data_IF_532393922374
#
_entry.id   IF_532393922374
#
_cell.length_a   1.000
_cell.length_b   1.000
_cell.length_c   1.000
_cell.angle_alpha   90.00
_cell.angle_beta   90.00
_cell.angle_gamma   90.00
#
_symmetry.space_group_name_H-M   'P 1'
#
loop_
_entity.id
_entity.type
_entity.pdbx_description
1 polymer ?
#
# COMPACT_ATOMS: atom_id res chain seq x y z
N UNK A 1 -0.98 24.90 -16.84
CA UNK A 1 -2.18 25.35 -18.15
C UNK A 1 -2.25 23.58 -17.64
N UNK A 2 -3.54 22.91 -17.27
CA UNK A 2 -3.87 22.01 -17.80
C UNK A 2 -4.71 21.33 -19.05
N UNK A 3 -4.11 20.43 -19.92
CA UNK A 3 -4.23 20.13 -20.90
C UNK A 3 -5.54 19.28 -21.22
N UNK A 4 -6.86 19.69 -21.31
CA UNK A 4 -8.35 18.77 -21.38
C UNK A 4 -7.93 17.35 -21.73
N UNK A 5 -7.13 16.89 -22.59
CA UNK A 5 -6.55 16.20 -22.85
C UNK A 5 -5.89 14.85 -22.08
N UNK A 6 -5.68 15.47 -20.93
CA UNK A 6 -4.74 14.83 -19.96
C UNK A 6 -6.04 13.98 -19.17
N UNK A 7 -7.29 15.18 -18.49
CA UNK A 7 -8.17 15.04 -18.28
C UNK A 7 -8.85 13.78 -18.83
N UNK A 8 -9.18 13.80 -19.85
CA UNK A 8 -9.88 13.00 -20.97
C UNK A 8 -9.27 11.89 -20.76
N UNK A 9 -7.99 11.42 -21.27
CA UNK A 9 -7.14 10.26 -21.31
C UNK A 9 -7.10 9.63 -19.78
N UNK A 10 -6.85 10.56 -18.84
CA UNK A 10 -6.79 9.72 -17.15
C UNK A 10 -8.29 9.42 -17.02
N UNK A 11 -9.80 9.92 -17.60
CA UNK A 11 -10.58 9.50 -16.62
C UNK A 11 -11.10 8.29 -17.61
N UNK A 12 -10.79 8.09 -19.12
CA UNK A 12 -10.94 7.01 -20.04
C UNK A 12 -10.02 5.69 -19.53
N UNK A 13 -8.53 5.61 -19.26
CA UNK A 13 -7.86 4.59 -18.56
C UNK A 13 -8.62 4.68 -17.40
N UNK A 14 -9.45 5.01 -16.20
CA UNK A 14 -9.99 4.78 -15.02
C UNK A 14 -11.11 3.99 -15.43
N UNK A 15 -11.84 4.38 -16.54
CA UNK A 15 -12.78 3.63 -16.80
C UNK A 15 -13.01 2.13 -17.40
N UNK A 16 -11.54 2.26 -18.13
CA UNK A 16 -10.95 0.47 -18.58
C UNK A 16 -10.72 -0.15 -17.76
N UNK A 17 -9.94 0.61 -16.79
CA UNK A 17 -9.73 -0.02 -15.74
C UNK A 17 -10.90 -0.44 -14.60
N UNK A 18 -11.75 -0.26 -14.95
CA UNK A 18 -12.72 -0.97 -13.72
C UNK A 18 -13.92 -1.96 -14.97
N UNK A 19 -13.49 -1.56 -15.87
CA UNK A 19 -14.07 -2.43 -16.90
C UNK A 19 -13.70 -4.05 -17.48
N UNK A 20 -12.13 -3.55 -16.95
CA UNK A 20 -11.28 -4.96 -17.44
C UNK A 20 -11.28 -5.61 -15.77
N UNK A 21 -11.67 -5.31 -14.76
CA UNK A 21 -11.29 -5.60 -13.87
C UNK A 21 -12.51 -6.24 -13.07
N UNK A 22 -12.82 -7.52 -12.47
CA UNK A 22 -13.95 -8.22 -12.08
C UNK A 22 -14.54 -7.63 -10.70
N UNK A 23 -15.98 -7.18 -10.59
CA UNK A 23 -16.56 -5.99 -9.87
C UNK A 23 -16.46 -6.74 -8.47
N UNK A 24 -15.93 -8.04 -8.10
CA UNK A 24 -15.60 -8.58 -6.54
C UNK A 24 -13.93 -7.41 -6.50
N UNK A 25 -13.34 -7.45 -7.24
CA UNK A 25 -12.07 -6.06 -7.18
C UNK A 25 -12.25 -4.78 -7.08
N UNK A 26 -13.36 -4.57 -7.09
CA UNK A 26 -13.44 -2.45 -7.83
C UNK A 26 -12.77 -2.00 -6.24
N UNK A 27 -13.11 -2.44 -5.07
CA UNK A 27 -12.58 -2.11 -3.81
C UNK A 27 -10.86 -1.90 -3.89
N UNK A 28 -10.42 -3.20 -4.21
CA UNK A 28 -8.65 -2.70 -4.35
C UNK A 28 -8.14 -1.77 -5.40
N UNK A 29 -9.05 -1.31 -6.65
CA UNK A 29 -8.42 -0.49 -7.33
C UNK A 29 -8.84 1.19 -6.87
N UNK A 30 -10.26 1.21 -5.77
CA UNK A 30 -10.40 2.62 -5.26
C UNK A 30 -9.35 2.66 -4.12
N UNK A 31 -8.95 1.94 -3.48
CA UNK A 31 -7.59 1.65 -2.92
C UNK A 31 -6.38 2.25 -3.25
N UNK A 32 -5.77 2.02 -4.36
CA UNK A 32 -4.58 1.85 -5.01
C UNK A 32 -4.74 3.68 -5.44
N UNK A 33 -5.82 4.23 -6.01
CA UNK A 33 -5.73 5.95 -5.60
C UNK A 33 -5.62 6.56 -4.43
N UNK A 34 -5.31 5.72 -3.02
CA UNK A 34 -5.24 6.57 -2.19
C UNK A 34 -4.33 7.21 -2.22
N UNK A 35 -2.97 6.33 -2.05
CA UNK A 35 -1.33 7.25 -2.27
C UNK A 35 -1.21 7.87 -3.40
N UNK A 36 -2.09 7.95 -4.95
CA UNK A 36 -1.45 9.13 -5.80
C UNK A 36 -2.56 10.34 -5.41
N UNK A 37 -4.01 10.07 -4.36
CA UNK A 37 -4.40 11.25 -3.68
C UNK A 37 -3.51 12.18 -3.41
N UNK A 38 -3.00 11.31 -2.15
CA UNK A 38 -1.87 11.67 -0.78
C UNK A 38 -0.68 12.33 -1.93
N UNK A 39 -0.46 12.25 -2.92
CA UNK A 39 0.88 12.85 -3.65
C UNK A 39 0.39 14.04 -4.51
N UNK A 40 -0.72 13.83 -5.08
CA UNK A 40 -1.32 14.71 -5.21
C UNK A 40 -1.21 15.89 -4.77
N UNK A 41 -1.97 16.15 -3.54
CA UNK A 41 -2.37 17.08 -2.49
C UNK A 41 -0.83 17.44 -1.97
N UNK A 42 0.09 16.55 -1.77
CA UNK A 42 1.22 16.79 -1.70
C UNK A 42 2.45 18.15 -2.07
N UNK A 43 1.91 17.63 -3.51
CA UNK A 43 2.61 18.25 -4.69
C UNK A 43 2.16 19.88 -4.24
N UNK A 44 1.02 20.27 -4.17
CA UNK A 44 0.55 21.74 -3.87
C UNK A 44 1.24 22.34 -2.43
N UNK A 45 0.52 21.35 -1.67
CA UNK A 45 1.35 21.85 -0.65
C UNK A 45 2.68 22.16 -0.58
N UNK A 46 3.94 21.31 -1.16
CA UNK A 46 4.90 21.80 -1.38
C UNK A 46 5.19 22.88 -2.06
N UNK A 47 4.65 23.05 -3.30
CA UNK A 47 4.47 24.48 -3.99
C UNK A 47 4.34 25.19 -3.22
N UNK A 48 3.01 25.66 -2.18
CA UNK A 48 2.62 26.67 -1.64
C UNK A 48 3.86 27.34 -0.50
N UNK A 49 4.31 26.03 0.47
CA UNK A 49 5.58 26.40 1.31
C UNK A 49 6.57 26.69 0.35
N UNK A 50 6.91 26.39 -1.23
CA UNK A 50 7.89 26.61 -1.73
C UNK A 50 7.91 28.50 -2.40
N UNK A 51 6.74 29.08 -2.22
CA UNK A 51 6.77 29.95 -2.63
C UNK A 51 6.59 31.18 -1.59
N UNK A 52 6.31 30.41 0.03
CA UNK A 52 6.04 31.56 1.20
C UNK A 52 7.53 31.45 1.64
N UNK A 53 8.55 30.25 1.60
CA UNK A 53 9.68 30.26 1.88
C UNK A 53 10.49 31.82 2.07
N UNK A 54 10.96 32.21 1.04
CA UNK A 54 11.60 33.78 1.19
C UNK A 54 10.87 34.59 2.29
N UNK A 55 9.78 34.27 2.70
CA UNK A 55 8.55 35.24 3.76
C UNK A 55 9.31 34.29 4.96
N UNK A 56 10.41 33.44 5.15
CA UNK A 56 10.28 32.86 6.42
C UNK A 56 8.95 32.21 6.96
N UNK A 57 7.78 31.86 6.06
CA UNK A 57 7.07 30.71 6.38
C UNK A 57 7.51 29.18 6.06
N UNK A 58 7.43 28.41 6.94
CA UNK A 58 7.87 26.72 6.40
C UNK A 58 6.67 25.88 7.10
N UNK A 59 7.26 24.63 6.73
CA UNK A 59 6.20 23.44 7.47
C UNK A 59 6.36 23.62 8.95
N UNK A 60 7.83 23.78 9.75
CA UNK A 60 8.28 23.95 10.88
C UNK A 60 7.61 24.54 11.81
N UNK A 61 6.66 26.32 10.83
CA UNK A 61 6.11 27.27 11.61
C UNK A 61 5.09 26.90 11.91
N UNK A 62 4.64 25.92 11.41
CA UNK A 62 3.16 25.61 11.78
C UNK A 62 2.80 25.49 13.13
N UNK A 63 1.59 24.32 13.47
CA UNK A 63 0.96 23.98 15.01
C UNK A 63 1.58 22.61 14.49
N UNK A 64 1.78 21.93 15.85
CA UNK A 64 2.46 20.40 16.12
C UNK A 64 1.61 19.86 15.67
N UNK A 65 0.36 19.51 15.54
CA UNK A 65 -0.91 18.72 15.15
C UNK A 65 -0.91 18.93 13.50
N UNK A 66 -0.82 19.84 13.26
CA UNK A 66 -1.02 19.92 11.35
C UNK A 66 0.50 19.59 10.47
N UNK A 67 1.48 19.49 11.60
CA UNK A 67 2.82 19.30 10.76
C UNK A 67 2.21 17.90 11.27
N UNK A 68 2.56 17.29 11.86
CA UNK A 68 2.19 15.19 12.18
C UNK A 68 1.23 15.15 10.94
N UNK A 69 0.01 15.76 10.81
CA UNK A 69 -0.60 15.21 9.56
C UNK A 69 -0.31 15.57 8.20
N UNK A 70 0.68 16.75 7.85
CA UNK A 70 1.21 16.54 7.15
C UNK A 70 2.55 15.79 6.70
N UNK A 71 2.87 15.29 7.73
CA UNK A 71 3.98 14.16 7.69
C UNK A 71 3.63 13.01 7.75
N UNK A 72 2.12 12.42 7.66
CA UNK A 72 2.05 11.79 7.46
C UNK A 72 1.30 11.32 6.00
N UNK A 73 0.50 12.12 5.71
CA UNK A 73 0.20 12.70 4.19
C UNK A 73 1.45 12.60 2.89
N UNK A 74 2.64 12.77 3.74
CA UNK A 74 4.32 12.71 2.73
C UNK A 74 4.28 11.50 2.61
N UNK A 75 3.85 10.80 3.90
CA UNK A 75 4.80 8.99 4.24
C UNK A 75 3.50 8.33 3.40
N UNK A 76 2.06 8.73 3.27
CA UNK A 76 1.72 7.75 2.15
C UNK A 76 1.89 8.05 0.82
N UNK A 77 2.43 9.52 0.64
CA UNK A 77 2.57 9.60 -0.63
C UNK A 77 3.84 9.27 -1.42
N UNK A 78 4.37 8.80 -0.29
CA UNK A 78 6.11 8.20 -1.02
C UNK A 78 6.07 7.36 -1.42
N UNK A 79 6.41 6.73 -2.35
CA UNK A 79 6.67 5.69 -3.65
C UNK A 79 5.02 5.29 -4.11
N UNK A 80 3.75 6.46 -3.77
CA UNK A 80 2.95 5.91 -4.35
C UNK A 80 2.44 4.73 -5.34
N UNK A 81 3.26 5.24 -6.56
CA UNK A 81 2.66 3.59 -7.34
C UNK A 81 3.29 2.89 -6.98
N UNK A 82 4.47 2.01 -6.62
CA UNK A 82 4.33 0.85 -6.06
C UNK A 82 3.56 0.46 -4.58
N UNK A 83 3.28 1.25 -3.91
CA UNK A 83 2.25 1.57 -2.98
C UNK A 83 0.92 1.16 -3.13
N UNK A 84 0.60 1.83 -3.84
CA UNK A 84 -0.65 1.58 -4.90
C UNK A 84 -0.83 0.08 -5.21
N UNK A 85 -0.06 -0.45 -6.01
CA UNK A 85 0.27 -1.60 -6.56
C UNK A 85 0.15 -2.80 -5.35
N UNK A 86 1.13 -2.17 -4.36
CA UNK A 86 1.17 -3.64 -3.39
C UNK A 86 0.06 -3.38 -2.59
N UNK A 87 -0.98 -2.82 -2.44
CA UNK A 87 -1.89 -2.61 -1.44
C UNK A 87 -3.14 -3.32 -2.66
N UNK A 88 -3.66 -2.95 -3.52
CA UNK A 88 -4.24 -3.50 -4.65
C UNK A 88 -4.06 -4.58 -4.91
N UNK A 89 -3.00 -5.12 -5.06
CA UNK A 89 -2.30 -6.57 -4.94
C UNK A 89 -2.60 -7.22 -4.09
N UNK A 90 -2.18 -6.95 -2.54
CA UNK A 90 -2.42 -7.59 -1.52
C UNK A 90 -4.09 -7.61 -1.12
N UNK A 91 -5.04 -6.59 -1.42
CA UNK A 91 -6.50 -6.53 -1.31
C UNK A 91 -7.18 -7.68 -2.21
N UNK A 92 -6.52 -7.78 -3.26
CA UNK A 92 -7.19 -8.43 -4.48
C UNK A 92 -6.72 -10.10 -3.98
N UNK A 93 -5.98 -10.31 -3.23
CA UNK A 93 -5.40 -11.27 -3.23
C UNK A 93 -6.23 -12.06 -1.58
N UNK A 94 -6.60 -10.88 -1.14
CA UNK A 94 -7.20 -10.96 0.70
C UNK A 94 -8.81 -11.44 0.25
N UNK A 95 -9.37 -10.47 -1.09
CA UNK A 95 -10.19 -10.64 -1.87
C UNK A 95 -10.80 -12.13 -2.08
N UNK A 96 -9.76 -12.82 -3.25
CA UNK A 96 -9.58 -14.04 -3.42
C UNK A 96 -9.33 -15.59 -2.56
N UNK A 97 -9.34 -14.81 -1.15
CA UNK A 97 -9.07 -15.64 -0.19
C UNK A 97 -7.51 -16.43 -0.41
N UNK A 98 -6.93 -16.00 -1.14
CA UNK A 98 -5.57 -16.52 -1.62
C UNK A 98 -4.48 -15.73 -0.52
N UNK A 99 -4.82 -16.11 1.25
CA UNK A 99 -3.82 -15.47 2.21
C UNK A 99 -2.47 -15.64 1.60
N UNK A 100 -1.66 -16.94 1.33
CA UNK A 100 -0.15 -16.91 1.21
C UNK A 100 0.11 -15.65 -0.27
N UNK A 101 -0.69 -15.55 -0.85
CA UNK A 101 -0.10 -14.96 -2.07
C UNK A 101 -0.43 -13.07 -1.29
N UNK A 102 -1.32 -12.68 -0.30
CA UNK A 102 -1.65 -11.82 -0.07
C UNK A 102 -0.18 -11.16 1.45
N UNK A 103 0.03 -12.39 2.13
CA UNK A 103 1.47 -12.32 3.01
C UNK A 103 2.59 -12.21 1.95
N UNK A 104 3.24 -12.39 0.96
CA UNK A 104 3.91 -12.21 0.15
C UNK A 104 3.83 -10.52 -0.45
N UNK A 105 2.50 -10.18 -0.91
CA UNK A 105 2.52 -8.84 -1.22
C UNK A 105 3.41 -7.39 0.26
N UNK A 106 2.36 -8.06 1.02
CA UNK A 106 2.97 -7.27 2.50
C UNK A 106 4.48 -7.48 2.88
N UNK A 107 4.79 -8.73 2.75
CA UNK A 107 6.65 -9.13 2.65
C UNK A 107 7.52 -8.16 2.43
N UNK A 108 6.72 -7.80 1.03
CA UNK A 108 7.11 -7.03 0.13
C UNK A 108 7.35 -5.95 0.33
N UNK A 109 6.48 -5.25 0.99
CA UNK A 109 5.76 -3.88 0.75
C UNK A 109 6.28 -3.45 2.39
N UNK A 110 6.84 -4.36 3.36
CA UNK A 110 7.26 -4.35 4.43
C UNK A 110 8.98 -3.86 4.13
N UNK A 111 9.69 -5.06 3.32
CA UNK A 111 10.98 -4.56 2.91
C UNK A 111 11.04 -3.18 1.63
N UNK A 112 10.42 -2.78 0.73
CA UNK A 112 10.21 -1.89 0.35
C UNK A 112 10.27 -0.20 1.53
N UNK A 113 9.61 -0.67 2.59
CA UNK A 113 9.07 0.33 3.31
C UNK A 113 10.32 0.77 4.27
N UNK A 114 11.27 -0.54 4.60
CA UNK A 114 12.62 -0.56 5.55
C UNK A 114 13.48 0.69 4.69
N UNK A 115 13.45 0.33 3.19
CA UNK A 115 14.31 1.38 2.53
C UNK A 115 13.90 2.40 1.67
N UNK A 116 12.81 2.94 2.09
CA UNK A 116 12.42 4.33 1.08
C UNK A 116 11.70 4.05 0.18
N UNK A 117 11.68 2.88 -0.30
CA UNK A 117 11.02 2.50 -1.46
C UNK A 117 9.51 2.94 -1.64
N UNK A 118 9.04 3.09 -0.67
CA UNK A 118 7.45 3.33 0.07
C UNK A 118 7.61 3.92 1.49
N UNK A 119 6.94 5.06 1.79
CA UNK A 119 6.99 5.32 3.03
C UNK A 119 7.91 6.41 3.83
N UNK A 120 8.47 6.78 2.59
CA UNK A 120 9.89 7.49 3.42
C UNK A 120 9.52 8.99 4.19
N UNK A 121 10.17 8.96 5.42
CA UNK A 121 9.68 10.20 6.24
C UNK A 121 10.44 11.39 5.76
N UNK A 122 11.66 11.30 4.93
CA UNK A 122 12.49 12.51 4.49
C UNK A 122 11.54 13.30 3.40
N UNK A 123 11.90 14.81 3.83
CA UNK A 123 11.41 15.38 2.85
C UNK A 123 12.24 14.97 0.83
N UNK A 124 10.90 15.50 0.01
CA UNK A 124 11.55 14.93 -1.52
C UNK A 124 11.05 13.33 -1.78
N UNK A 125 10.77 12.21 -0.66
CA UNK A 125 10.94 11.01 -0.26
C UNK A 125 11.79 10.22 -1.26
N UNK A 126 13.58 10.51 -0.61
CA UNK A 126 14.46 9.92 -1.25
C UNK A 126 14.22 8.00 -0.59
N UNK A 127 14.86 7.55 -1.42
CA UNK A 127 15.43 5.95 -0.43
C UNK A 127 16.39 6.26 -0.06
N UNK A 128 16.72 5.51 1.15
CA UNK A 128 17.58 6.20 2.00
C UNK A 128 17.94 4.17 2.54
N UNK A 129 19.28 3.95 3.13
CA UNK A 129 19.72 2.79 3.86
C UNK A 129 19.29 2.94 5.38
N UNK A 130 18.46 2.46 6.03
CA UNK A 130 18.11 2.59 7.54
C UNK A 130 19.43 2.67 8.50
N UNK A 131 20.41 2.33 8.46
CA UNK A 131 21.45 2.89 8.88
C UNK A 131 21.94 4.39 9.33
N UNK A 132 21.84 4.82 7.99
CA UNK A 132 21.85 6.51 7.79
C UNK A 132 21.34 7.72 8.48
N UNK A 133 20.09 6.70 8.95
CA UNK A 133 18.76 7.71 9.17
C UNK A 133 19.08 8.08 10.71
N UNK A 134 18.96 9.39 10.79
CA UNK A 134 18.77 9.93 12.59
C UNK A 134 17.45 8.71 13.51
N UNK A 135 17.63 9.26 14.87
CA UNK A 135 16.43 8.22 15.30
C UNK A 135 15.25 8.04 15.19
N UNK A 136 14.85 10.12 14.79
CA UNK A 136 13.73 10.51 14.80
C UNK A 136 13.27 9.78 13.56
N UNK A 137 13.84 10.11 12.70
CA UNK A 137 13.48 9.63 11.00
C UNK A 137 13.24 7.82 11.29
N UNK A 138 14.07 7.34 11.75
CA UNK A 138 14.04 5.36 11.83
C UNK A 138 12.57 4.81 12.32
N UNK A 139 11.98 5.99 12.90
CA UNK A 139 10.66 5.00 13.72
C UNK A 139 9.85 5.00 12.88
N UNK A 140 9.88 5.97 11.87
CA UNK A 140 8.67 5.79 10.79
C UNK A 140 9.01 4.23 9.85
N UNK A 141 10.46 4.30 9.16
CA UNK A 141 10.23 2.86 8.59
C UNK A 141 10.07 1.71 9.51
N UNK A 142 10.13 1.69 10.78
CA UNK A 142 10.26 0.73 11.87
C UNK A 142 8.73 0.40 11.87
N UNK A 143 7.83 1.47 12.10
CA UNK A 143 6.63 1.13 12.36
C UNK A 143 5.79 1.18 10.92
N UNK A 144 5.85 1.47 9.93
CA UNK A 144 5.10 1.13 8.73
C UNK A 144 5.50 -0.67 8.71
N UNK A 145 7.71 -0.76 8.48
CA UNK A 145 7.77 -1.69 7.88
C UNK A 145 7.13 -2.89 8.81
N UNK A 146 7.24 -2.34 10.06
CA UNK A 146 7.10 -3.24 11.22
C UNK A 146 5.20 -3.46 11.04
N UNK A 147 4.82 -2.88 10.79
CA UNK A 147 3.46 -2.88 10.36
C UNK A 147 2.53 -3.99 9.22
N UNK A 148 3.53 -3.73 7.87
CA UNK A 148 3.33 -4.59 6.98
C UNK A 148 4.60 -6.19 7.24
N UNK A 149 5.34 -6.07 8.18
CA UNK A 149 6.04 -7.46 8.36
C UNK A 149 4.60 -8.06 9.19
N UNK A 150 3.98 -7.67 10.13
CA UNK A 150 3.06 -8.33 11.67
C UNK A 150 2.09 -8.73 9.86
N UNK A 151 1.16 -7.81 9.69
CA UNK A 151 0.37 -8.44 8.43
C UNK A 151 0.54 -9.47 7.96
N UNK A 152 1.65 -9.23 7.14
CA UNK A 152 2.69 -10.74 6.59
C UNK A 152 2.14 -11.99 7.07
N UNK A 153 2.69 -11.92 8.51
CA UNK A 153 3.17 -13.02 9.51
C UNK A 153 1.62 -13.61 9.72
N UNK A 154 0.35 -12.88 10.07
CA UNK A 154 -0.87 -12.70 10.04
C UNK A 154 -1.45 -13.62 9.12
N UNK A 155 -1.16 -13.10 8.24
CA UNK A 155 -1.84 -13.77 6.70
C UNK A 155 -1.15 -15.26 6.51
N UNK A 156 -0.06 -15.42 6.93
CA UNK A 156 0.61 -16.69 6.97
C UNK A 156 0.72 -17.52 7.65
N UNK A 157 -0.12 -17.18 9.29
CA UNK A 157 -0.61 -17.88 10.01
C UNK A 157 -1.75 -18.03 9.55
N UNK A 158 -2.76 -17.57 9.73
CA UNK A 158 -3.87 -17.59 9.05
C UNK A 158 -4.08 -18.89 7.97
N UNK A 159 -3.36 -18.56 6.72
CA UNK A 159 -3.55 -19.54 6.08
C UNK A 159 -2.94 -21.09 6.16
N UNK A 160 -1.94 -21.05 7.18
CA UNK A 160 -1.81 -22.66 7.74
C UNK A 160 -2.50 -23.06 8.59
N UNK A 161 -3.23 -22.64 9.52
CA UNK A 161 -4.55 -22.30 10.15
C UNK A 161 -5.59 -23.07 9.21
N UNK A 162 -6.07 -22.51 8.22
CA UNK A 162 -7.12 -22.79 7.81
C UNK A 162 -6.89 -24.24 6.83
N UNK A 163 -5.54 -24.72 6.81
CA UNK A 163 -5.19 -25.76 5.92
C UNK A 163 -4.99 -27.06 6.42
N UNK A 164 -4.83 -26.43 7.75
CA UNK A 164 -4.82 -27.59 9.02
C UNK A 164 -6.21 -28.34 9.69
N UNK A 165 -7.10 -27.39 9.28
CA UNK A 165 -8.64 -27.34 9.50
C UNK A 165 -9.46 -28.32 8.88
N UNK A 166 -9.05 -28.65 7.44
CA UNK A 166 -9.99 -29.25 7.12
C UNK A 166 -9.87 -30.77 6.81
N UNK A 167 -11.01 -31.77 7.59
CA UNK A 167 -10.41 -33.13 7.93
C UNK A 167 -10.77 -33.94 6.46
N UNK A 168 -9.37 -35.15 6.64
CA UNK A 168 -9.71 -35.70 5.27
C UNK A 168 -10.52 -36.79 4.84
N UNK A 169 -11.75 -36.85 5.20
CA UNK A 169 -12.33 -37.70 5.82
C UNK A 169 -13.36 -38.21 4.52
N UNK A 170 -13.16 -38.00 3.17
CA UNK A 170 -14.14 -38.05 2.36
C UNK A 170 -13.56 -39.08 1.03
N UNK A 171 -12.48 -40.23 1.98
CA UNK A 171 -11.96 -41.42 0.78
C UNK A 171 -12.72 -42.75 1.14
N UNK A 172 -14.08 -43.29 1.86
CA UNK A 172 -14.37 -44.49 1.67
C UNK A 172 -14.01 -44.69 -0.36
N UNK A 173 -13.47 -45.81 -0.18
CA UNK A 173 -13.95 -46.55 -1.27
C UNK A 173 -14.82 -47.26 -1.76
N UNK A 174 -15.78 -46.79 -2.62
CA UNK A 174 -17.13 -47.35 -2.28
C UNK A 174 -16.89 -49.06 -2.48
N UNK A 175 -17.86 -49.90 -1.85
CA UNK A 175 -17.54 -51.43 -2.06
C UNK A 175 -17.73 -52.15 -3.57
N UNK A 176 -16.63 -52.37 -3.98
CA UNK A 176 -16.71 -53.36 -5.33
C UNK A 176 -18.28 -54.08 -5.56
N UNK A 177 -19.15 -53.49 -6.54
CA UNK A 177 -20.36 -53.88 -6.45
C UNK A 177 -19.97 -55.42 -7.03
N UNK A 178 -20.77 -56.70 -6.58
CA UNK A 178 -20.27 -58.04 -6.75
C UNK A 178 -20.52 -58.20 -8.32
N UNK A 179 -20.06 -58.41 -8.98
CA UNK A 179 -20.12 -59.08 -10.32
C UNK A 179 -20.71 -61.03 -10.15
N UNK A 180 -22.10 -61.16 -9.83
CA UNK A 180 -22.68 -62.49 -9.90
C UNK A 180 -23.64 -62.40 -11.26
#
# INVERSE_FOLDING_TARGET
TVFPILVFVGLEITAQSFQATPKKHYTAIVLACVPALAALALIFIDKIFGDLAPQGIAIGSLSGPLQAELQTVRILASGFIVTSLLWASGLAAIIDRRLHVASIYFGIAATCSFFGIIHSPLPGSPMFLPWNLDAASLSTPLQYGGGYFLTAILLFGWHCWLQSSVPVSDFEPEPAENAH
#
